data_IF_828592969470
#
_entry.id   IF_828592969470
#
_cell.length_a   1.000
_cell.length_b   1.000
_cell.length_c   1.000
_cell.angle_alpha   90.00
_cell.angle_beta   90.00
_cell.angle_gamma   90.00
#
_symmetry.space_group_name_H-M   'P 1'
#
loop_
_entity.id
_entity.type
_entity.pdbx_description
1 polymer ?
#
# COMPACT_ATOMS: atom_id res chain seq x y z
N UNK A 1 -40.45 8.93 0.59
CA UNK A 1 -39.99 7.76 0.55
C UNK A 1 -38.86 8.81 0.04
N UNK A 2 -37.95 8.89 1.32
CA UNK A 2 -36.30 9.70 1.11
C UNK A 2 -35.40 9.08 2.62
N UNK A 3 -34.27 9.20 2.00
CA UNK A 3 -33.38 8.64 2.68
C UNK A 3 -32.69 6.95 3.59
N UNK A 4 -32.61 6.56 2.12
CA UNK A 4 -31.59 5.35 2.59
C UNK A 4 -29.78 4.78 1.48
N UNK A 5 -30.11 6.52 0.79
CA UNK A 5 -28.15 6.22 0.00
C UNK A 5 -27.34 6.94 0.93
N UNK A 6 -27.38 8.16 1.86
CA UNK A 6 -27.02 8.53 3.01
C UNK A 6 -25.89 7.65 3.58
N UNK A 7 -26.68 6.69 4.13
CA UNK A 7 -25.83 5.77 4.85
C UNK A 7 -25.04 4.58 4.55
N UNK A 8 -25.57 4.63 2.84
CA UNK A 8 -24.48 3.66 2.17
C UNK A 8 -23.41 3.78 1.61
N UNK A 9 -23.10 5.21 1.87
CA UNK A 9 -22.49 6.24 0.81
C UNK A 9 -21.49 6.69 1.82
N UNK A 10 -21.76 6.70 3.03
CA UNK A 10 -21.53 7.16 4.68
C UNK A 10 -20.23 5.99 5.08
N UNK A 11 -21.16 4.51 5.11
CA UNK A 11 -20.13 3.76 5.20
C UNK A 11 -18.80 3.07 4.18
N UNK A 12 -19.09 3.46 3.01
CA UNK A 12 -18.47 3.31 2.09
C UNK A 12 -16.94 4.17 2.00
N UNK A 13 -17.69 5.73 2.41
CA UNK A 13 -16.22 6.50 2.39
C UNK A 13 -15.82 6.13 4.06
N UNK A 14 -15.98 6.05 5.04
CA UNK A 14 -15.88 5.14 6.40
C UNK A 14 -14.51 3.82 6.47
N UNK A 15 -15.34 3.31 5.35
CA UNK A 15 -14.41 1.95 4.60
C UNK A 15 -13.26 2.02 4.08
N UNK A 16 -12.82 2.85 3.13
CA UNK A 16 -12.15 3.95 2.33
C UNK A 16 -10.93 4.73 2.92
N UNK A 17 -11.59 5.16 3.81
CA UNK A 17 -10.53 6.12 5.43
C UNK A 17 -9.93 4.94 6.37
N UNK A 18 -10.71 4.50 6.63
CA UNK A 18 -10.07 3.16 7.21
C UNK A 18 -9.09 2.30 6.80
N UNK A 19 -9.35 1.60 5.77
CA UNK A 19 -8.56 0.77 5.10
C UNK A 19 -7.25 1.41 4.61
N UNK A 20 -7.68 2.50 4.02
CA UNK A 20 -6.42 3.91 3.44
C UNK A 20 -5.17 4.20 4.78
N UNK A 21 -5.78 4.75 5.97
CA UNK A 21 -5.21 4.93 7.23
C UNK A 21 -4.64 3.32 7.64
N UNK A 22 -4.74 2.29 7.43
CA UNK A 22 -4.23 1.10 7.98
C UNK A 22 -3.08 1.05 7.26
N UNK A 23 -3.39 1.02 6.05
CA UNK A 23 -2.48 0.54 4.78
C UNK A 23 -1.54 1.73 4.40
N UNK A 24 -1.28 2.98 5.31
CA UNK A 24 -0.38 4.11 5.07
C UNK A 24 0.52 3.82 6.86
N UNK A 25 -0.13 3.24 7.94
CA UNK A 25 0.68 3.08 8.94
C UNK A 25 1.30 1.64 8.79
N UNK A 26 0.53 0.33 7.97
CA UNK A 26 1.34 -0.40 8.22
C UNK A 26 3.27 -0.46 7.17
N UNK A 27 3.20 0.80 6.43
CA UNK A 27 4.09 1.30 6.23
C UNK A 27 5.54 1.30 7.00
N UNK A 28 5.12 1.81 8.34
CA UNK A 28 5.77 2.65 9.63
C UNK A 28 5.42 1.29 10.53
N UNK A 29 4.88 0.24 10.53
CA UNK A 29 5.09 -0.76 11.56
C UNK A 29 5.93 -1.67 10.77
N UNK A 30 5.11 -2.23 9.58
CA UNK A 30 5.71 -3.08 8.65
C UNK A 30 4.92 -4.56 9.28
N UNK A 31 3.65 -4.41 9.97
CA UNK A 31 3.04 -5.49 10.32
C UNK A 31 1.74 -5.68 9.79
N UNK A 32 1.06 -7.17 10.01
CA UNK A 32 0.03 -7.46 9.35
C UNK A 32 -1.05 -6.43 10.18
N UNK A 33 -2.33 -6.28 9.52
CA UNK A 33 -3.47 -5.68 10.07
C UNK A 33 -4.53 -6.45 9.76
N UNK A 34 -5.52 -6.39 10.69
CA UNK A 34 -6.90 -6.67 10.53
C UNK A 34 -7.73 -5.47 9.99
N UNK A 35 -9.00 -5.99 9.12
CA UNK A 35 -9.83 -5.34 8.22
C UNK A 35 -11.45 -6.23 7.81
N UNK A 36 -12.53 -5.78 8.41
CA UNK A 36 -13.83 -6.05 8.58
C UNK A 36 -13.38 -7.89 8.87
N UNK A 37 -12.88 -8.01 9.65
CA UNK A 37 -12.58 -9.29 10.21
C UNK A 37 -11.73 -10.90 9.17
N UNK A 38 -10.99 -9.76 8.42
CA UNK A 38 -9.70 -10.46 7.49
C UNK A 38 -8.49 -10.12 7.70
N UNK A 39 -7.90 -10.92 7.89
CA UNK A 39 -6.01 -10.60 7.64
C UNK A 39 -5.31 -9.89 6.38
N UNK A 40 -4.85 -8.94 6.57
CA UNK A 40 -4.40 -7.70 5.56
C UNK A 40 -3.06 -8.51 5.81
N UNK A 41 -1.97 -9.07 5.11
CA UNK A 41 -0.96 -9.75 4.87
C UNK A 41 0.01 -8.89 4.09
N UNK A 42 -0.26 -7.76 3.46
CA UNK A 42 0.57 -7.02 2.59
C UNK A 42 1.87 -6.36 3.56
N UNK A 43 1.49 -6.65 4.68
CA UNK A 43 3.37 -6.32 5.39
C UNK A 43 4.10 -7.36 5.28
N UNK A 44 4.10 -8.42 4.85
CA UNK A 44 4.72 -9.53 4.27
C UNK A 44 5.37 -9.19 3.13
N UNK A 45 5.11 -8.33 2.20
CA UNK A 45 6.07 -8.10 1.01
C UNK A 45 7.21 -6.79 1.75
N UNK A 46 6.57 -6.17 2.55
CA UNK A 46 7.71 -5.04 2.90
C UNK A 46 8.36 -6.04 3.82
N UNK A 47 8.33 -6.52 4.54
CA UNK A 47 9.09 -7.80 5.40
C UNK A 47 10.46 -8.57 4.18
N UNK A 48 9.94 -9.16 3.19
CA UNK A 48 10.49 -9.66 1.98
C UNK A 48 11.52 -8.68 1.17
N UNK A 49 11.12 -7.74 1.16
CA UNK A 49 11.85 -6.15 0.57
C UNK A 49 13.27 -5.85 1.64
N UNK A 50 13.06 -5.98 2.56
CA UNK A 50 14.33 -6.05 3.83
C UNK A 50 15.28 -7.16 4.07
N UNK A 51 14.10 -8.55 3.54
CA UNK A 51 15.09 -10.14 3.72
C UNK A 51 15.71 -9.84 2.72
N UNK A 52 15.32 -9.54 1.16
CA UNK A 52 15.89 -9.57 -0.07
C UNK A 52 17.54 -8.86 -0.14
N UNK A 53 17.55 -7.64 0.75
CA UNK A 53 18.62 -6.66 0.96
C UNK A 53 19.70 -6.93 1.69
N UNK A 54 19.19 -7.58 3.21
CA UNK A 54 20.14 -7.54 4.42
C UNK A 54 20.40 -8.65 4.40
N UNK A 55 19.33 -10.07 4.27
CA UNK A 55 19.88 -11.40 4.55
C UNK A 55 20.78 -12.45 3.83
N UNK A 56 21.54 -11.07 3.02
CA UNK A 56 22.74 -12.21 2.33
C UNK A 56 23.86 -13.14 3.32
N UNK A 57 23.30 -12.70 4.92
CA UNK A 57 24.93 -13.60 5.84
C UNK A 57 23.72 -13.50 7.06
N UNK A 58 24.22 -14.57 7.17
CA UNK A 58 22.86 -15.05 8.73
C UNK A 58 22.98 -13.98 9.93
N UNK A 59 24.21 -13.60 9.96
CA UNK A 59 24.45 -12.63 10.81
C UNK A 59 23.63 -11.31 10.75
N UNK A 60 23.26 -11.06 9.91
CA UNK A 60 22.15 -10.29 9.86
C UNK A 60 20.98 -10.24 10.20
N UNK A 61 20.43 -11.39 10.34
CA UNK A 61 19.07 -12.21 10.25
C UNK A 61 18.56 -11.89 11.58
N UNK A 62 19.29 -11.98 12.44
CA UNK A 62 18.69 -11.32 14.27
C UNK A 62 18.56 -9.74 14.20
N UNK A 63 19.81 -9.64 13.62
CA UNK A 63 19.44 -8.05 13.95
C UNK A 63 18.03 -7.50 12.88
N UNK A 64 17.93 -8.01 11.93
CA UNK A 64 17.14 -7.55 10.98
C UNK A 64 15.43 -7.61 11.54
N UNK A 65 15.59 -9.06 11.86
CA UNK A 65 14.41 -9.56 12.83
C UNK A 65 14.04 -8.51 13.98
N UNK A 66 15.43 -8.08 14.80
CA UNK A 66 14.99 -7.07 16.30
C UNK A 66 13.99 -6.11 15.46
N UNK A 67 15.12 -5.65 14.52
CA UNK A 67 14.39 -4.27 13.53
C UNK A 67 12.93 -4.38 13.55
N UNK A 68 12.53 -5.81 12.58
CA UNK A 68 11.28 -5.58 12.15
C UNK A 68 10.13 -5.72 13.08
N UNK A 69 10.36 -6.47 14.78
CA UNK A 69 9.56 -6.31 15.38
C UNK A 69 9.13 -5.45 15.72
N UNK A 70 9.94 -3.82 15.64
CA UNK A 70 9.05 -3.04 16.64
C UNK A 70 9.83 -1.72 15.86
N UNK A 71 9.64 -1.36 14.45
CA UNK A 71 10.53 -0.41 13.94
C UNK A 71 10.50 1.20 14.34
N UNK A 72 9.20 1.23 14.69
CA UNK A 72 8.93 3.08 15.02
C UNK A 72 9.85 2.73 16.61
N UNK A 73 9.86 1.83 17.25
CA UNK A 73 10.77 2.09 18.57
C UNK A 73 12.08 1.84 18.06
N UNK A 74 12.62 0.84 17.26
CA UNK A 74 14.06 0.98 16.82
C UNK A 74 14.79 1.89 16.02
N UNK A 75 14.04 2.64 15.42
CA UNK A 75 14.42 3.35 14.12
C UNK A 75 15.35 4.54 14.90
N UNK A 76 15.71 4.95 16.10
CA UNK A 76 16.44 6.23 16.59
C UNK A 76 17.65 5.14 17.00
N UNK A 77 17.77 4.11 17.82
CA UNK A 77 18.93 3.16 18.15
C UNK A 77 19.60 2.79 16.63
N UNK A 78 18.67 2.20 16.09
CA UNK A 78 19.27 1.90 14.62
C UNK A 78 19.95 2.88 13.67
N UNK A 79 19.33 3.94 13.94
CA UNK A 79 20.07 5.26 12.78
C UNK A 79 21.12 5.73 13.82
N UNK A 80 21.84 5.45 14.59
CA UNK A 80 23.03 5.66 15.29
C UNK A 80 23.62 4.43 15.48
N UNK A 81 23.15 3.61 15.12
CA UNK A 81 24.38 1.90 15.31
C UNK A 81 25.51 1.53 14.78
N UNK A 82 25.79 0.51 14.28
CA UNK A 82 27.20 -0.28 13.64
C UNK A 82 26.52 0.11 11.86
N UNK A 83 27.27 -0.44 11.57
CA UNK A 83 27.03 0.27 10.08
C UNK A 83 26.10 -0.79 9.15
N UNK A 84 25.53 -2.32 9.71
CA UNK A 84 24.33 -2.68 8.93
C UNK A 84 23.04 -2.30 10.18
N UNK A 85 22.85 -1.82 11.19
CA UNK A 85 21.98 -0.85 11.69
C UNK A 85 21.53 0.44 11.23
N UNK A 86 22.18 0.94 10.38
CA UNK A 86 22.13 1.95 10.02
C UNK A 86 22.06 1.73 8.48
N UNK A 87 22.32 0.92 7.76
CA UNK A 87 21.83 0.67 6.44
C UNK A 87 20.27 -0.16 6.94
N UNK A 88 19.92 -0.69 7.32
CA UNK A 88 18.58 -1.16 7.58
C UNK A 88 17.66 0.16 7.98
N UNK A 89 17.66 0.97 9.34
CA UNK A 89 17.23 2.39 8.99
C UNK A 89 17.05 3.35 8.07
N UNK A 90 18.45 3.14 7.27
CA UNK A 90 18.41 4.11 5.83
C UNK A 90 17.51 3.55 5.03
N UNK A 91 17.17 2.31 4.76
CA UNK A 91 16.38 1.87 3.90
C UNK A 91 14.76 1.81 4.38
N UNK A 92 14.61 1.94 5.58
CA UNK A 92 13.36 1.83 6.07
C UNK A 92 13.31 3.47 5.93
N UNK A 93 13.63 4.67 6.14
CA UNK A 93 13.04 6.08 5.86
C UNK A 93 12.84 6.12 4.38
N UNK A 94 14.05 5.12 3.88
CA UNK A 94 13.98 5.52 1.92
C UNK A 94 12.31 4.58 1.61
N UNK A 95 11.62 3.52 2.15
CA UNK A 95 10.66 2.88 1.78
C UNK A 95 9.49 3.56 2.14
N UNK A 96 9.53 4.52 3.55
CA UNK A 96 8.61 5.10 4.38
C UNK A 96 8.42 6.63 2.83
N UNK A 97 9.62 7.25 2.25
CA UNK A 97 9.46 8.56 1.36
C UNK A 97 9.37 8.00 -0.10
N UNK A 98 9.89 6.87 -0.81
CA UNK A 98 9.19 6.48 -2.08
C UNK A 98 7.99 6.20 -1.81
N UNK A 99 7.53 5.22 -0.27
CA UNK A 99 5.90 4.57 -0.69
C UNK A 99 5.05 6.24 -0.40
N UNK A 100 5.25 7.21 0.49
CA UNK A 100 4.79 8.39 0.14
C UNK A 100 4.69 9.48 -1.16
N UNK A 101 5.94 9.37 -1.38
CA UNK A 101 5.93 10.01 -3.03
C UNK A 101 5.01 9.43 -4.45
N UNK A 102 4.88 7.70 -4.16
CA UNK A 102 4.60 7.07 -5.06
C UNK A 102 2.77 6.87 -4.97
N UNK A 103 2.73 6.89 -3.65
CA UNK A 103 0.89 6.83 -3.50
C UNK A 103 0.46 8.56 -3.43
N UNK A 104 1.73 9.67 -3.76
CA UNK A 104 1.17 10.83 -4.62
C UNK A 104 0.65 10.95 -6.07
N UNK A 105 1.52 10.41 -6.53
CA UNK A 105 2.04 10.42 -8.38
C UNK A 105 1.07 9.79 -8.92
N UNK A 106 0.51 8.12 -8.39
CA UNK A 106 -0.20 7.36 -8.81
C UNK A 106 -1.48 7.81 -9.45
N UNK A 107 -2.31 8.94 -9.25
CA UNK A 107 -3.42 9.11 -8.95
C UNK A 107 -3.37 10.06 -10.84
N UNK A 108 -2.46 10.66 -10.76
CA UNK A 108 -2.45 11.59 -11.93
C UNK A 108 -2.10 10.82 -13.36
N UNK A 109 -1.09 9.15 -12.57
CA UNK A 109 -0.58 8.54 -14.12
C UNK A 109 -2.04 7.60 -14.40
N UNK A 110 -2.90 7.58 -13.39
CA UNK A 110 -3.98 7.28 -13.42
C UNK A 110 -5.03 8.24 -15.03
N UNK A 111 -5.42 8.91 -14.28
CA UNK A 111 -5.63 10.28 -14.92
C UNK A 111 -5.48 10.76 -16.39
N UNK A 112 -3.99 10.57 -16.60
CA UNK A 112 -3.47 10.71 -17.82
C UNK A 112 -2.84 9.56 -18.77
N UNK A 113 -2.78 8.09 -18.07
CA UNK A 113 -2.55 7.14 -18.83
C UNK A 113 -3.38 6.31 -18.97
N UNK A 114 -4.77 6.47 -18.10
CA UNK A 114 -5.42 5.64 -18.25
C UNK A 114 -5.16 4.14 -16.93
N UNK A 115 -5.68 3.36 -16.11
CA UNK A 115 -5.79 2.68 -14.86
C UNK A 115 -4.74 1.44 -15.57
N UNK A 116 -4.73 0.75 -16.49
CA UNK A 116 -4.41 -0.57 -17.06
C UNK A 116 -2.92 -0.15 -17.15
N UNK A 117 -2.66 0.80 -17.90
CA UNK A 117 -1.54 1.19 -18.39
C UNK A 117 -0.02 1.62 -17.02
N UNK A 118 -1.37 2.66 -15.95
CA UNK A 118 -0.28 2.90 -14.67
C UNK A 118 -0.45 1.49 -14.04
N UNK A 119 -0.83 0.40 -14.07
CA UNK A 119 -0.81 -0.66 -13.07
C UNK A 119 0.08 -1.70 -13.76
N UNK A 120 0.48 -1.58 -15.21
CA UNK A 120 1.15 -2.56 -15.61
C UNK A 120 2.33 -1.85 -15.49
N UNK A 121 2.54 -0.29 -15.50
CA UNK A 121 3.91 0.13 -15.28
C UNK A 121 4.11 0.16 -13.37
N UNK A 122 3.42 0.00 -12.60
CA UNK A 122 3.62 0.10 -11.59
C UNK A 122 4.44 -1.75 -11.32
N UNK A 123 3.70 -2.80 -11.95
CA UNK A 123 3.88 -4.05 -11.91
C UNK A 123 5.31 -4.20 -12.51
N UNK A 124 5.70 -3.57 -13.29
CA UNK A 124 7.04 -3.95 -14.34
C UNK A 124 8.15 -3.09 -13.58
N UNK A 125 7.76 -1.93 -12.49
CA UNK A 125 8.55 -1.56 -11.50
C UNK A 125 8.69 -2.00 -10.21
N UNK A 126 7.93 -2.98 -10.16
CA UNK A 126 8.26 -4.30 -8.64
C UNK A 126 8.25 -3.21 -7.29
N UNK A 127 8.99 -3.63 -6.25
CA UNK A 127 9.54 -2.86 -4.97
C UNK A 127 7.98 -2.70 -4.35
N UNK A 128 8.31 -0.78 -3.98
CA UNK A 128 6.97 -0.36 -3.66
C UNK A 128 5.82 -0.04 -4.40
N UNK A 129 5.97 0.00 -5.67
CA UNK A 129 4.92 -0.13 -6.64
C UNK A 129 4.01 -0.99 -6.24
N UNK A 130 4.89 -2.72 -6.53
CA UNK A 130 3.68 -3.74 -6.61
C UNK A 130 3.18 -3.99 -5.10
N UNK A 131 4.03 -3.38 -4.27
CA UNK A 131 3.37 -3.33 -2.95
C UNK A 131 2.13 -2.83 -2.23
N UNK A 132 2.05 -1.31 -3.02
CA UNK A 132 0.75 -0.37 -3.30
C UNK A 132 -0.31 -0.77 -4.17
N UNK A 133 0.12 -1.80 -5.30
CA UNK A 133 -0.75 -2.58 -5.88
C UNK A 133 -1.41 -3.78 -5.27
N UNK A 134 -0.82 -4.03 -4.68
CA UNK A 134 -1.06 -5.32 -3.57
C UNK A 134 -2.12 -4.75 -2.72
N UNK A 135 -1.59 -3.60 -1.72
CA UNK A 135 -3.24 -2.81 -1.08
C UNK A 135 -4.42 -2.61 -2.04
N UNK A 136 -3.95 -2.08 -2.97
CA UNK A 136 -5.08 -1.91 -4.07
C UNK A 136 -6.04 -3.13 -4.00
N UNK A 137 -5.32 -4.62 -4.51
CA UNK A 137 -6.15 -5.91 -4.67
C UNK A 137 -7.11 -5.73 -3.11
N UNK A 138 -6.11 -5.61 -2.11
CA UNK A 138 -6.62 -6.02 -1.03
C UNK A 138 -7.82 -5.51 -0.50
N UNK A 139 -7.96 -4.06 -0.67
CA UNK A 139 -8.94 -2.67 -0.70
C UNK A 139 -10.34 -3.67 -1.79
N UNK A 140 -10.05 -3.77 -2.65
CA UNK A 140 -10.71 -4.38 -3.90
C UNK A 140 -11.83 -5.67 -3.58
N UNK A 141 -10.90 -6.47 -2.54
CA UNK A 141 -11.47 -7.90 -2.02
C UNK A 141 -12.70 -7.64 -0.96
N UNK A 142 -12.43 -6.44 -0.16
CA UNK A 142 -13.07 -6.29 1.16
C UNK A 142 -13.55 -4.97 1.02
N UNK A 143 -14.15 -4.34 -0.03
CA UNK A 143 -15.20 -3.23 -0.16
C UNK A 143 -16.35 -4.04 -0.39
N UNK A 144 -17.35 -3.45 0.69
CA UNK A 144 -18.63 -3.60 0.73
C UNK A 144 -19.74 -3.55 -0.48
N UNK A 145 -19.31 -3.22 -1.48
CA UNK A 145 -20.10 -2.99 -3.11
C UNK A 145 -20.12 -4.21 -3.86
N UNK A 146 -18.78 -4.90 -3.96
CA UNK A 146 -18.11 -6.00 -4.46
C UNK A 146 -18.65 -5.39 -6.20
N UNK A 147 -18.01 -3.74 -6.45
CA UNK A 147 -17.98 -3.62 -7.93
C UNK A 147 -17.23 -4.15 -8.39
N UNK A 148 -15.85 -5.23 -8.15
CA UNK A 148 -15.24 -5.75 -8.68
C UNK A 148 -15.19 -7.00 -8.41
N UNK A 149 -16.49 -8.24 -8.42
CA UNK A 149 -16.73 -9.12 -8.30
C UNK A 149 -15.92 -10.17 -8.18
N UNK A 150 -15.31 -10.13 -8.88
CA UNK A 150 -14.08 -11.46 -9.23
C UNK A 150 -12.70 -10.76 -8.28
N UNK A 151 -12.56 -9.93 -7.57
CA UNK A 151 -11.40 -9.37 -7.22
C UNK A 151 -10.86 -10.53 -6.10
N UNK A 152 -11.86 -11.60 -5.28
CA UNK A 152 -11.77 -12.48 -4.54
C UNK A 152 -11.06 -13.90 -4.69
N UNK A 153 -10.97 -13.69 -6.03
CA UNK A 153 -10.69 -14.41 -6.98
C UNK A 153 -9.09 -14.66 -7.45
N UNK A 154 -9.10 -12.77 -6.99
CA UNK A 154 -7.37 -12.70 -7.91
C UNK A 154 -6.51 -13.17 -6.86
N UNK A 155 -5.26 -13.68 -6.84
CA UNK A 155 -4.30 -14.59 -6.22
C UNK A 155 -3.08 -12.96 -5.95
N UNK A 156 -2.87 -12.43 -6.73
CA UNK A 156 -2.08 -10.97 -6.92
C UNK A 156 -2.60 -9.92 -7.83
N UNK A 157 -1.42 -8.30 -7.22
CA UNK A 157 -1.97 -7.73 -7.88
C UNK A 157 -1.36 -7.68 -9.64
N UNK A 158 -0.80 -8.66 -10.11
CA UNK A 158 -0.40 -8.87 -11.49
C UNK A 158 -1.36 -9.85 -12.51
N UNK A 159 -2.50 -10.60 -11.60
CA UNK A 159 -3.64 -11.29 -12.17
C UNK A 159 -4.77 -10.04 -12.14
N UNK A 160 -4.91 -9.07 -10.87
CA UNK A 160 -5.60 -7.89 -11.50
C UNK A 160 -5.07 -6.88 -12.60
N UNK A 161 -3.97 -6.49 -13.17
CA UNK A 161 -3.60 -6.49 -14.51
C UNK A 161 -4.18 -6.97 -15.52
N UNK A 162 -3.91 -7.80 -15.49
CA UNK A 162 -4.35 -8.95 -16.59
C UNK A 162 -6.26 -8.74 -16.58
N UNK A 163 -6.76 -8.79 -15.52
CA UNK A 163 -8.14 -8.62 -15.36
C UNK A 163 -8.62 -7.44 -16.34
N UNK A 164 -8.06 -6.33 -15.92
CA UNK A 164 -8.60 -5.00 -15.95
C UNK A 164 -8.01 -4.95 -17.92
N UNK A 165 -6.97 -5.30 -18.12
CA UNK A 165 -6.57 -5.35 -19.92
C UNK A 165 -7.48 -6.21 -20.81
N UNK A 166 -7.63 -7.14 -20.32
CA UNK A 166 -8.51 -8.04 -21.23
C UNK A 166 -10.19 -8.29 -20.96
N UNK A 167 -10.59 -8.35 -19.25
CA UNK A 167 -11.78 -9.01 -19.40
C UNK A 167 -12.79 -7.85 -19.20
N UNK A 168 -12.49 -6.52 -18.71
CA UNK A 168 -12.93 -5.72 -18.38
C UNK A 168 -14.20 -5.15 -19.29
N UNK A 169 -15.86 -4.86 -19.25
CA UNK A 169 -16.25 -3.65 -20.25
C UNK A 169 -16.14 -2.21 -20.08
N UNK A 170 -16.40 -1.44 -20.75
CA UNK A 170 -16.19 -0.19 -20.47
C UNK A 170 -16.69 0.88 -19.49
N UNK A 171 -18.13 0.23 -19.44
CA UNK A 171 -18.55 0.62 -17.88
C UNK A 171 -17.86 0.11 -16.99
N UNK A 172 -17.63 -0.98 -16.53
CA UNK A 172 -16.51 -1.77 -15.38
C UNK A 172 -15.58 -0.91 -15.25
N UNK A 173 -14.65 -1.09 -16.04
CA UNK A 173 -13.44 -0.39 -16.24
C UNK A 173 -13.31 1.18 -15.30
N UNK A 174 -14.51 2.16 -16.12
CA UNK A 174 -14.59 3.17 -15.42
C UNK A 174 -14.84 3.36 -13.93
N UNK A 175 -16.20 2.22 -13.50
CA UNK A 175 -16.38 2.24 -12.25
C UNK A 175 -15.15 2.12 -11.06
N UNK A 176 -14.31 0.68 -11.39
CA UNK A 176 -13.08 0.55 -11.01
C UNK A 176 -12.37 1.62 -11.04
N UNK A 177 -11.78 2.30 -12.08
CA UNK A 177 -11.14 3.70 -12.06
C UNK A 177 -11.39 4.31 -11.10
N UNK A 178 -13.08 4.68 -10.59
CA UNK A 178 -13.20 5.80 -9.60
C UNK A 178 -13.19 5.44 -8.32
N UNK A 179 -13.54 3.79 -8.14
CA UNK A 179 -13.45 3.44 -6.77
C UNK A 179 -11.58 3.46 -6.69
N UNK A 180 -10.82 3.16 -7.46
CA UNK A 180 -9.41 2.93 -7.13
C UNK A 180 -8.92 4.79 -7.04
N UNK A 181 -9.42 5.75 -7.58
CA UNK A 181 -9.00 7.24 -7.61
C UNK A 181 -9.76 7.58 -6.04
N UNK A 182 -10.84 7.23 -5.90
CA UNK A 182 -11.38 7.50 -4.44
C UNK A 182 -10.58 6.62 -3.08
N UNK A 183 -10.01 6.07 -3.53
CA UNK A 183 -9.28 4.86 -2.14
C UNK A 183 -7.77 5.79 -2.26
N UNK A 184 -7.59 5.99 -3.56
CA UNK A 184 -6.09 7.05 -3.03
C UNK A 184 -6.36 8.29 -2.80
N UNK A 185 -7.21 8.39 -2.64
CA UNK A 185 -7.89 10.17 -2.53
C UNK A 185 -7.41 9.95 -1.06
N UNK A 186 -8.12 9.12 0.05
CA UNK A 186 -7.96 8.74 1.47
C UNK A 186 -6.25 8.38 1.35
N UNK A 187 -5.84 7.67 0.80
CA UNK A 187 -4.51 6.89 0.88
C UNK A 187 -3.47 7.91 1.05
N UNK A 188 -3.24 8.65 -0.35
CA UNK A 188 -2.21 9.98 0.32
C UNK A 188 -2.61 10.70 1.25
N UNK A 189 -3.86 11.04 1.73
CA UNK A 189 -3.86 12.02 3.02
C UNK A 189 -3.32 11.51 4.07
N UNK A 190 -3.68 10.29 4.05
CA UNK A 190 -3.07 9.53 5.41
C UNK A 190 -1.49 9.09 5.18
N UNK A 191 -0.93 8.68 4.23
CA UNK A 191 0.63 9.28 4.11
C UNK A 191 1.26 10.14 3.91
N UNK A 192 0.72 11.12 3.58
CA UNK A 192 1.24 12.48 4.25
C UNK A 192 0.99 12.92 5.59
N UNK A 193 0.20 12.85 6.26
CA UNK A 193 -0.01 13.20 7.50
C UNK A 193 0.42 12.02 8.09
N UNK A 194 0.83 11.02 8.10
CA UNK A 194 1.59 9.84 9.29
C UNK A 194 2.71 9.65 9.12
N UNK A 195 3.30 10.40 7.59
CA UNK A 195 4.89 10.25 7.43
C UNK A 195 5.34 11.49 6.75
N UNK A 196 5.98 11.82 8.41
CA UNK A 196 6.72 12.97 8.60
C UNK A 196 7.64 13.15 7.22
N UNK A 197 7.92 14.35 6.40
CA UNK A 197 9.11 14.58 6.21
C UNK A 197 9.95 15.24 7.51
N UNK A 198 11.03 14.52 7.70
CA UNK A 198 12.10 15.37 8.16
C UNK A 198 12.53 16.54 7.46
N UNK A 199 11.98 17.53 7.87
CA UNK A 199 12.55 19.05 7.74
C UNK A 199 13.88 18.94 6.66
N UNK A 200 13.93 18.31 5.73
CA UNK A 200 15.53 18.76 5.02
C UNK A 200 16.10 20.41 5.17
N UNK A 201 17.09 20.59 6.77
CA UNK A 201 17.03 21.90 6.78
C UNK A 201 17.39 22.40 5.69
N UNK A 202 16.56 23.56 6.30
CA UNK A 202 16.75 25.57 4.89
C UNK A 202 18.20 25.77 5.55
#
# INVERSE_FOLDING_TARGET
>A
MSNNNTSTIKSLEQGRAKFAYESAYQVLSIQEFEFEGQKIKTGAILQKLFENKFMKKEENKKILNEFLAAPLNKIKEYSSGDTIKRDIANFYEKTKKEYKSHVKKIPMLIKTNGLGATFAFMLSKGGIYLYIGEQVLEWLKNEEKGMFKNATELENFGLLVKEIVTNLKPSEYRALTNEVLAFFTWLRRFAEGLIEEKAENE
#
